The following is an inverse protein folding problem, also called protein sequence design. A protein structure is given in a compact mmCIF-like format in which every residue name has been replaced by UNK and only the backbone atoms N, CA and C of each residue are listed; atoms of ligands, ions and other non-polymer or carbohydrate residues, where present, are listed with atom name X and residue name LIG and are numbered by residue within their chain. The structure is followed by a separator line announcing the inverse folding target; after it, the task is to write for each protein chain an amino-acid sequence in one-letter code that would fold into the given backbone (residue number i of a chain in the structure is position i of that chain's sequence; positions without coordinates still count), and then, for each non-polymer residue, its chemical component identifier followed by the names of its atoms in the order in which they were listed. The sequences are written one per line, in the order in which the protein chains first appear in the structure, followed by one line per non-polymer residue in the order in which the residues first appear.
data_IF_271862436991
#
_entry.id   IF_271862436991
#
_cell.length_a   1.000
_cell.length_b   1.000
_cell.length_c   1.000
_cell.angle_alpha   90.00
_cell.angle_beta   90.00
_cell.angle_gamma   90.00
#
_symmetry.space_group_name_H-M   'P 1'
#
loop_
_entity.id
_entity.type
_entity.pdbx_description
1 polymer ?
#
# COMPACT_ATOMS: atom_id res chain seq x y z
N UNK A 1 18.79 14.37 15.66
CA UNK A 1 18.11 14.63 14.14
C UNK A 1 17.76 13.02 13.65
N UNK A 2 16.74 12.87 14.70
CA UNK A 2 16.36 11.23 14.71
C UNK A 2 15.60 10.52 13.43
N UNK A 3 16.72 9.91 12.52
CA UNK A 3 16.23 9.09 10.84
C UNK A 3 15.80 7.74 11.73
N UNK A 4 14.78 7.53 11.83
CA UNK A 4 14.46 6.25 11.78
C UNK A 4 13.12 6.57 10.79
N UNK A 5 13.49 5.57 10.10
CA UNK A 5 12.94 5.34 8.31
C UNK A 5 11.17 4.82 8.70
N UNK A 6 10.92 4.06 9.56
CA UNK A 6 9.83 3.08 9.36
C UNK A 6 8.61 3.82 9.88
N UNK A 7 8.87 4.90 11.31
CA UNK A 7 7.66 5.53 11.86
C UNK A 7 7.54 6.41 11.63
N UNK A 8 7.61 7.73 10.74
CA UNK A 8 8.27 8.70 10.20
C UNK A 8 7.25 8.92 8.95
N UNK A 9 7.43 7.47 8.09
CA UNK A 9 7.03 7.41 6.87
C UNK A 9 5.73 7.54 6.47
N UNK A 10 4.81 8.72 6.19
CA UNK A 10 3.64 8.98 6.09
C UNK A 10 4.12 8.94 4.02
N UNK A 11 3.32 7.28 3.76
CA UNK A 11 3.28 7.38 2.58
C UNK A 11 2.44 7.72 1.66
N UNK A 12 1.63 8.40 2.32
CA UNK A 12 0.25 9.56 1.71
C UNK A 12 1.09 10.73 1.08
N UNK A 13 2.26 11.18 1.50
CA UNK A 13 3.09 12.30 1.31
C UNK A 13 3.77 12.47 0.51
N UNK A 14 4.35 11.29 -0.37
CA UNK A 14 5.15 10.97 -1.57
C UNK A 14 4.32 11.24 -2.78
N UNK A 15 4.97 11.83 -3.92
CA UNK A 15 4.22 12.05 -5.01
C UNK A 15 3.83 10.42 -5.07
N UNK A 16 3.06 10.34 -6.50
CA UNK A 16 2.87 8.81 -6.78
C UNK A 16 3.62 8.13 -7.80
N UNK A 17 3.72 7.18 -7.53
CA UNK A 17 4.75 6.87 -8.58
C UNK A 17 4.67 6.76 -10.12
N UNK A 18 5.47 7.18 -11.05
CA UNK A 18 5.33 7.26 -11.94
C UNK A 18 4.89 5.65 -13.17
N UNK A 19 5.04 5.22 -12.60
CA UNK A 19 4.16 3.89 -13.03
C UNK A 19 3.37 3.91 -13.11
N UNK A 20 2.22 4.79 -12.43
CA UNK A 20 1.31 5.27 -12.72
C UNK A 20 0.70 5.90 -13.77
N UNK A 21 -0.24 5.62 -14.72
CA UNK A 21 -0.16 6.22 -15.74
C UNK A 21 -1.68 6.75 -15.80
N UNK A 22 -1.77 8.56 -16.01
CA UNK A 22 -3.03 8.98 -16.74
C UNK A 22 -4.19 8.52 -17.01
N UNK A 23 -5.01 8.49 -16.37
CA UNK A 23 -6.31 7.94 -17.75
C UNK A 23 -6.87 9.50 -17.91
N UNK A 24 -7.08 9.40 -18.79
CA UNK A 24 -7.25 10.32 -20.04
C UNK A 24 -8.32 9.87 -20.94
N UNK A 25 -9.71 9.58 -20.91
CA UNK A 25 -10.28 9.28 -22.57
C UNK A 25 -9.93 10.08 -23.54
N UNK A 26 -10.14 11.74 -23.39
CA UNK A 26 -10.11 12.14 -24.11
C UNK A 26 -8.67 12.13 -25.07
N UNK A 27 -7.66 12.55 -24.34
CA UNK A 27 -6.60 12.22 -25.20
C UNK A 27 -6.33 10.93 -26.07
N UNK A 28 -6.76 9.71 -25.11
CA UNK A 28 -6.47 8.71 -25.95
C UNK A 28 -7.56 8.36 -27.25
N UNK A 29 -8.50 9.32 -26.92
CA UNK A 29 -9.62 9.32 -28.24
C UNK A 29 -9.03 10.31 -29.32
N UNK A 30 -8.49 11.32 -29.12
CA UNK A 30 -7.72 11.87 -29.94
C UNK A 30 -6.45 11.56 -30.93
N UNK A 31 -6.00 10.68 -29.52
CA UNK A 31 -4.39 10.26 -30.50
C UNK A 31 -4.70 9.12 -31.17
N UNK A 32 -5.72 8.18 -31.23
CA UNK A 32 -6.21 6.88 -32.21
C UNK A 32 -6.57 7.57 -33.13
N UNK A 33 -7.51 8.80 -33.19
CA UNK A 33 -8.05 9.72 -34.35
C UNK A 33 -7.01 9.57 -35.24
N UNK A 34 -5.80 10.38 -34.64
CA UNK A 34 -5.22 10.62 -35.42
C UNK A 34 -4.26 9.97 -36.00
N UNK A 35 -3.85 8.44 -35.47
CA UNK A 35 -3.41 7.29 -35.77
C UNK A 35 -4.40 6.73 -36.92
N UNK A 36 -5.87 6.49 -36.66
CA UNK A 36 -6.53 6.20 -37.70
C UNK A 36 -6.51 7.04 -39.04
N UNK A 37 -6.19 8.48 -39.15
CA UNK A 37 -6.41 9.39 -40.37
C UNK A 37 -5.06 9.23 -40.88
N UNK A 38 -3.55 9.11 -40.40
CA UNK A 38 -2.22 8.51 -40.68
C UNK A 38 -2.61 7.38 -41.43
N UNK A 39 -2.94 6.52 -40.74
CA UNK A 39 -3.43 4.87 -41.66
C UNK A 39 -4.41 5.02 -42.53
N UNK A 40 -5.47 5.75 -42.85
CA UNK A 40 -5.78 5.72 -44.06
C UNK A 40 -5.60 6.77 -45.24
N UNK A 41 -4.50 7.67 -44.66
CA UNK A 41 -4.16 8.71 -45.99
C UNK A 41 -2.71 8.17 -46.05
N UNK A 42 -1.94 6.73 -45.48
CA UNK A 42 -1.07 6.70 -46.49
C UNK A 42 -1.30 5.31 -47.13
N UNK A 43 -2.74 4.77 -47.12
CA UNK A 43 -3.64 4.14 -48.20
C UNK A 43 -4.04 5.06 -48.89
N UNK A 44 -4.62 6.29 -48.98
CA UNK A 44 -4.65 7.21 -50.24
C UNK A 44 -6.54 7.31 -50.08
N UNK A 45 -6.36 7.01 -48.62
CA UNK A 45 -7.87 7.31 -48.49
C UNK A 45 -8.55 8.74 -47.25
N UNK A 46 -8.99 9.64 -47.88
CA UNK A 46 -8.89 10.94 -47.70
C UNK A 46 -10.21 11.07 -46.24
N UNK A 47 -10.03 10.71 -45.08
CA UNK A 47 -10.43 10.87 -43.70
C UNK A 47 -11.25 12.21 -43.33
N UNK A 48 -12.44 12.68 -44.12
CA UNK A 48 -13.06 14.09 -43.95
C UNK A 48 -14.86 14.15 -43.03
N UNK A 49 -15.13 12.80 -42.71
CA UNK A 49 -16.01 12.51 -41.63
C UNK A 49 -16.40 12.69 -39.97
N UNK A 50 -15.10 13.43 -40.01
CA UNK A 50 -14.98 13.48 -38.36
C UNK A 50 -15.87 14.42 -37.71
N UNK A 51 -16.59 15.22 -38.38
CA UNK A 51 -17.68 16.05 -37.80
C UNK A 51 -19.17 15.35 -38.09
N UNK A 52 -18.94 14.33 -38.53
CA UNK A 52 -20.54 13.60 -38.80
C UNK A 52 -20.74 12.84 -37.62
N UNK A 53 -21.88 12.87 -37.41
CA UNK A 53 -22.23 11.75 -35.83
C UNK A 53 -22.98 10.62 -36.52
N UNK A 54 -22.47 10.20 -38.01
CA UNK A 54 -22.74 8.97 -38.61
C UNK A 54 -21.61 8.16 -38.91
N UNK A 55 -19.97 9.15 -38.19
CA UNK A 55 -19.32 8.34 -38.72
C UNK A 55 -18.65 7.07 -37.53
N UNK A 56 -18.83 6.20 -38.25
CA UNK A 56 -18.66 4.75 -37.58
C UNK A 56 -17.52 4.25 -36.98
N UNK A 57 -16.21 4.79 -37.76
CA UNK A 57 -15.16 5.05 -36.85
C UNK A 57 -14.22 5.30 -36.54
N UNK A 58 -14.91 6.75 -36.07
CA UNK A 58 -15.17 7.63 -34.93
C UNK A 58 -15.96 6.81 -33.75
N UNK A 59 -17.16 6.64 -33.53
CA UNK A 59 -17.17 5.61 -32.77
C UNK A 59 -16.72 4.29 -32.58
N UNK A 60 -16.42 3.43 -32.98
CA UNK A 60 -15.32 2.53 -33.16
C UNK A 60 -14.46 2.68 -32.28
N UNK A 61 -13.49 4.10 -32.19
CA UNK A 61 -12.75 4.55 -31.87
C UNK A 61 -12.83 4.84 -30.17
N UNK A 62 -14.06 5.67 -29.96
CA UNK A 62 -14.44 5.84 -28.76
C UNK A 62 -14.43 4.72 -27.91
N UNK A 63 -15.04 3.72 -28.18
CA UNK A 63 -15.43 2.53 -27.58
C UNK A 63 -14.02 1.82 -27.10
N UNK A 64 -12.93 1.82 -28.31
CA UNK A 64 -11.46 1.23 -27.95
C UNK A 64 -10.88 2.14 -27.00
N UNK A 65 -11.17 3.66 -27.48
CA UNK A 65 -10.69 4.36 -26.26
C UNK A 65 -11.15 3.92 -24.46
N UNK A 66 -11.85 3.46 -24.60
CA UNK A 66 -12.81 3.04 -23.24
C UNK A 66 -12.13 1.81 -22.95
N UNK A 67 -12.26 1.31 -23.50
CA UNK A 67 -11.33 -0.24 -23.45
C UNK A 67 -9.61 -0.15 -22.84
N UNK A 68 -9.29 0.89 -23.67
CA UNK A 68 -7.71 0.91 -23.46
C UNK A 68 -7.78 1.99 -21.86
N UNK A 69 -8.79 2.80 -21.66
CA UNK A 69 -8.79 3.33 -20.10
C UNK A 69 -9.02 1.70 -19.21
N UNK A 70 -9.75 1.13 -19.94
CA UNK A 70 -9.81 -0.13 -18.54
C UNK A 70 -8.65 -1.13 -18.53
N UNK A 71 -8.12 -1.36 -19.06
CA UNK A 71 -6.63 -1.80 -19.27
C UNK A 71 -5.79 -0.42 -18.47
N UNK A 72 -5.46 0.60 -18.83
CA UNK A 72 -4.79 1.30 -18.11
C UNK A 72 -4.75 1.03 -16.39
N UNK A 73 -6.22 1.34 -16.47
CA UNK A 73 -6.90 0.95 -14.87
C UNK A 73 -6.46 -0.01 -14.03
N UNK A 74 -6.50 -1.35 -14.95
CA UNK A 74 -6.03 -2.58 -14.71
C UNK A 74 -4.57 -2.37 -14.47
N UNK A 75 -3.81 -1.89 -15.25
CA UNK A 75 -2.44 -2.45 -14.91
C UNK A 75 -1.76 -1.16 -13.78
N UNK A 76 -2.79 -0.25 -13.26
CA UNK A 76 -2.26 0.50 -12.62
C UNK A 76 -3.06 0.17 -10.85
N UNK A 77 -3.48 -0.59 -11.40
CA UNK A 77 -4.06 -1.30 -10.00
C UNK A 77 -2.95 -2.16 -9.79
N UNK A 78 -2.74 -3.26 -10.85
CA UNK A 78 -1.53 -3.88 -10.62
C UNK A 78 0.08 -3.73 -10.12
N UNK A 79 -0.19 -2.46 -10.36
CA UNK A 79 1.22 -1.67 -9.83
C UNK A 79 0.86 -1.14 -8.28
N UNK A 80 -0.44 -0.61 -7.89
CA UNK A 80 -0.41 -0.80 -6.54
C UNK A 80 -0.73 -1.83 -6.10
N UNK A 81 -0.74 -3.19 -6.24
CA UNK A 81 -0.80 -4.18 -5.21
C UNK A 81 0.81 -4.72 -4.84
N UNK A 82 1.40 -4.07 -5.75
CA UNK A 82 3.13 -4.77 -5.64
C UNK A 82 3.83 -3.68 -4.85
N UNK A 83 3.19 -2.66 -4.31
CA UNK A 83 3.72 -1.75 -3.88
C UNK A 83 3.13 -1.23 -2.35
N UNK A 84 4.16 -1.69 -1.15
CA UNK A 84 3.53 -1.98 0.45
C UNK A 84 2.92 -0.48 0.59
N UNK A 85 3.32 0.51 0.16
CA UNK A 85 2.28 1.22 0.30
C UNK A 85 1.21 1.73 -0.62
N UNK A 86 0.98 0.99 -1.39
CA UNK A 86 -0.71 1.20 -1.77
C UNK A 86 -1.53 0.42 -1.78
N UNK A 87 -0.61 -1.23 -1.73
CA UNK A 87 -1.38 -2.40 -1.23
C UNK A 87 -1.82 -2.41 0.07
N UNK A 88 -3.03 -3.14 -0.37
CA UNK A 88 -4.63 -3.78 0.61
C UNK A 88 -4.51 -5.22 0.75
N UNK A 89 -5.15 -5.70 1.57
CA UNK A 89 -5.52 -6.35 2.23
C UNK A 89 -4.40 -7.77 1.73
N UNK A 90 -5.01 -8.96 0.72
CA UNK A 90 -3.85 -9.88 0.41
C UNK A 90 -2.93 -9.49 -0.48
N UNK A 91 -2.77 -8.58 -1.33
CA UNK A 91 -1.34 -8.23 -1.89
C UNK A 91 -0.40 -7.93 -0.75
N UNK A 92 -0.98 -6.95 0.43
CA UNK A 92 0.04 -6.43 1.19
C UNK A 92 0.06 -7.66 2.23
N UNK A 93 -0.79 -8.84 1.85
CA UNK A 93 -0.04 -10.42 2.82
C UNK A 93 0.78 -10.66 1.90
N UNK A 94 0.31 -10.76 0.99
CA UNK A 94 1.50 -11.70 0.01
C UNK A 94 2.92 -10.67 -0.11
N UNK A 95 3.40 -9.13 -0.11
CA UNK A 95 4.09 -8.77 0.18
C UNK A 95 4.98 -8.98 1.57
N UNK A 96 4.57 -9.42 2.65
CA UNK A 96 4.41 -9.42 3.88
C UNK A 96 5.31 -10.80 4.40
N UNK A 97 4.63 -12.04 3.14
CA UNK A 97 6.01 -12.88 2.99
C UNK A 97 7.00 -13.28 2.88
N UNK A 98 7.67 -12.14 1.98
CA UNK A 98 8.86 -11.46 1.90
C UNK A 98 9.54 -11.51 3.32
N UNK A 99 9.10 -11.07 4.68
CA UNK A 99 9.75 -10.89 5.34
C UNK A 99 9.37 -11.84 6.70
N UNK A 100 8.55 -12.86 6.14
CA UNK A 100 8.18 -14.39 7.04
C UNK A 100 6.80 -13.93 8.01
N UNK A 101 6.15 -12.91 7.95
CA UNK A 101 5.65 -12.05 9.03
C UNK A 101 3.76 -12.26 8.24
N UNK A 102 3.05 -12.63 8.85
CA UNK A 102 1.41 -12.95 8.60
C UNK A 102 0.24 -12.01 9.61
N UNK A 103 -0.87 -11.29 9.37
CA UNK A 103 -1.88 -10.83 9.91
C UNK A 103 -1.94 -11.54 11.54
N UNK A 104 -1.97 -10.44 12.47
CA UNK A 104 -1.93 -10.75 13.80
C UNK A 104 -3.76 -11.12 13.73
N UNK A 105 -3.93 -12.46 14.62
CA UNK A 105 -5.45 -12.58 15.52
C UNK A 105 -5.40 -11.45 16.48
N UNK A 106 -6.55 -10.68 16.51
CA UNK A 106 -6.91 -9.54 17.16
C UNK A 106 -7.63 -9.69 18.03
N UNK A 107 -8.73 -10.48 18.02
CA UNK A 107 -9.90 -10.80 18.42
C UNK A 107 -10.67 -12.09 18.12
N UNK A 108 -11.53 -12.45 18.38
CA UNK A 108 -12.46 -13.16 18.00
C UNK A 108 -14.15 -12.09 17.95
N UNK A 109 -14.80 -12.66 17.05
CA UNK A 109 -16.37 -12.60 16.91
C UNK A 109 -17.25 -13.53 18.15
N UNK A 110 -17.90 -12.68 18.18
CA UNK A 110 -19.02 -13.35 19.14
C UNK A 110 -19.77 -15.10 18.61
N UNK A 111 -19.24 -14.74 17.29
CA UNK A 111 -19.42 -16.07 16.39
C UNK A 111 -18.05 -17.11 16.28
N UNK A 112 -17.18 -16.61 17.11
CA UNK A 112 -16.01 -17.31 17.22
C UNK A 112 -15.09 -17.04 15.89
N UNK A 113 -15.67 -15.99 15.28
CA UNK A 113 -14.57 -15.93 13.90
C UNK A 113 -13.72 -14.93 14.10
N UNK A 114 -12.51 -15.61 13.77
CA UNK A 114 -10.99 -14.00 14.24
C UNK A 114 -11.21 -13.11 13.64
N UNK A 115 -10.90 -11.81 14.13
CA UNK A 115 -10.74 -10.41 13.68
C UNK A 115 -9.35 -10.41 13.55
N UNK A 116 -8.69 -10.19 12.60
CA UNK A 116 -7.15 -9.77 11.94
C UNK A 116 -7.02 -8.44 12.38
N UNK A 117 -6.14 -8.00 12.18
CA UNK A 117 -5.35 -6.86 12.41
C UNK A 117 -5.61 -6.19 10.93
N UNK A 118 -6.15 -4.55 10.67
CA UNK A 118 -5.95 -4.30 9.76
C UNK A 118 -4.79 -3.67 9.13
N UNK A 119 -5.30 -3.18 7.65
CA UNK A 119 -3.94 -2.93 6.87
C UNK A 119 -3.20 -2.01 7.22
N UNK A 120 -3.44 -0.39 7.87
CA UNK A 120 -2.57 0.02 8.39
C UNK A 120 -1.74 -0.22 9.40
N UNK A 121 -2.44 -1.20 10.65
CA UNK A 121 -1.46 -1.56 11.03
C UNK A 121 -0.02 -2.87 11.02
N UNK A 122 -0.62 -3.53 10.05
CA UNK A 122 -0.14 -4.72 9.46
C UNK A 122 1.45 -3.69 8.66
N UNK A 123 0.93 -2.90 7.95
CA UNK A 123 1.71 -2.40 6.83
C UNK A 123 2.66 -1.58 7.76
N UNK A 124 2.68 -0.69 8.90
CA UNK A 124 3.72 -0.50 9.70
C UNK A 124 4.12 -1.60 10.52
N UNK A 125 3.85 -2.64 10.81
CA UNK A 125 4.78 -3.76 10.84
C UNK A 125 5.64 -4.54 9.59
N UNK A 126 4.71 -4.58 8.63
CA UNK A 126 5.74 -4.38 7.18
C UNK A 126 6.98 -4.06 7.32
N UNK A 127 6.72 -2.53 7.25
CA UNK A 127 7.82 -1.51 7.03
C UNK A 127 8.67 -1.93 7.88
N UNK A 128 8.52 -2.23 8.81
CA UNK A 128 9.85 -2.08 10.50
C UNK A 128 10.20 -3.55 10.35
N UNK A 129 9.25 -4.62 9.71
CA UNK A 129 9.82 -5.94 9.42
C UNK A 129 11.57 -5.49 9.24
N UNK A 130 12.40 -5.44 8.12
CA UNK A 130 14.10 -5.33 7.92
C UNK A 130 14.66 -4.68 9.11
N UNK A 131 13.97 -3.84 10.03
CA UNK A 131 14.88 -3.44 11.25
C UNK A 131 15.02 -4.22 12.11
N UNK A 132 14.37 -5.21 12.13
CA UNK A 132 14.12 -6.18 12.91
C UNK A 132 14.92 -7.61 12.54
N UNK A 133 15.63 -7.72 11.79
CA UNK A 133 16.79 -8.73 10.88
C UNK A 133 18.05 -8.24 12.03
N UNK A 134 18.42 -6.66 12.51
CA UNK A 134 19.34 -6.43 13.02
C UNK A 134 19.22 -6.69 14.79
N UNK A 135 20.30 -7.82 15.02
CA UNK A 135 20.56 -8.51 16.49
C UNK A 135 21.33 -6.65 17.58
N UNK A 136 21.40 -6.10 16.49
CA UNK A 136 22.35 -4.53 17.04
C UNK A 136 21.45 -3.76 18.04
N UNK A 137 20.45 -4.08 17.90
CA UNK A 137 19.12 -2.95 19.10
C UNK A 137 19.13 -2.05 18.02
N UNK A 138 18.35 -1.96 16.70
CA UNK A 138 17.71 -0.33 16.41
C UNK A 138 16.94 -0.67 16.54
N UNK A 139 16.57 1.27 16.73
CA UNK A 139 14.90 1.20 17.38
C UNK A 139 13.63 1.01 16.87
N UNK A 140 13.33 0.53 15.41
CA UNK A 140 12.54 -0.12 15.04
C UNK A 140 12.77 -1.20 15.03
N UNK A 141 13.89 -2.09 15.42
CA UNK A 141 13.78 -3.34 15.90
C UNK A 141 12.90 -4.08 16.90
N UNK A 142 13.33 -3.19 17.95
CA UNK A 142 12.14 -2.93 19.37
C UNK A 142 10.82 -2.31 18.92
N UNK A 143 10.68 -1.76 18.30
CA UNK A 143 9.36 -1.50 17.83
C UNK A 143 8.29 -2.66 17.27
N UNK A 144 9.07 -3.20 16.72
CA UNK A 144 8.92 -4.62 15.52
C UNK A 144 8.51 -5.51 16.44
N UNK A 145 9.65 -6.00 17.23
CA UNK A 145 9.13 -6.90 18.33
C UNK A 145 8.62 -6.89 19.35
N UNK A 146 8.56 -5.56 19.58
CA UNK A 146 7.63 -5.19 20.87
C UNK A 146 5.94 -4.92 20.64
N UNK A 147 5.70 -4.74 19.02
CA UNK A 147 4.27 -4.47 18.65
C UNK A 147 4.08 -6.29 18.32
N UNK A 148 4.63 -6.80 18.04
CA UNK A 148 4.43 -8.41 17.58
C UNK A 148 4.44 -9.50 19.38
N UNK A 149 5.18 -8.95 20.46
CA UNK A 149 5.00 -9.72 21.57
C UNK A 149 3.35 -10.51 21.99
N UNK A 150 2.36 -9.65 21.68
CA UNK A 150 0.88 -9.74 22.20
C UNK A 150 0.27 -9.54 21.01
N UNK A 151 -0.70 -9.93 21.11
CA UNK A 151 -2.00 -9.01 20.17
C UNK A 151 -2.86 -7.89 20.67
N UNK A 152 -2.37 -7.98 21.64
CA UNK A 152 -2.78 -6.70 22.76
C UNK A 152 -2.08 -5.15 22.35
N UNK A 153 -1.12 -5.45 21.92
CA UNK A 153 0.05 -4.30 22.12
C UNK A 153 -0.71 -3.15 20.33
N UNK A 154 -1.26 -2.30 21.03
CA UNK A 154 -2.00 -1.49 19.85
C UNK A 154 -1.30 -0.41 19.16
N UNK A 155 0.38 0.10 19.92
CA UNK A 155 0.99 0.88 19.22
C UNK A 155 2.48 0.92 20.67
N UNK A 156 2.92 1.24 20.15
CA UNK A 156 5.00 1.15 20.68
C UNK A 156 5.85 2.34 20.11
N UNK A 157 5.81 2.89 20.66
CA UNK A 157 7.10 4.04 20.71
C UNK A 157 8.36 3.83 21.40
N UNK A 158 9.50 4.13 21.20
CA UNK A 158 10.98 3.49 21.05
C UNK A 158 12.01 4.77 21.34
N UNK A 159 12.35 4.91 22.64
CA UNK A 159 13.33 6.26 22.48
C UNK A 159 14.68 5.41 23.29
N UNK A 160 16.00 6.21 23.37
CA UNK A 160 17.07 6.13 24.63
C UNK A 160 17.18 7.21 25.30
N UNK A 161 16.96 7.43 26.72
CA UNK A 161 17.15 8.65 27.32
C UNK A 161 18.69 8.27 27.98
N UNK A 162 19.75 7.52 27.75
CA UNK A 162 21.01 7.61 28.19
C UNK A 162 21.65 6.49 27.76
N UNK A 163 22.64 6.65 27.29
CA UNK A 163 23.53 5.46 26.51
C UNK A 163 23.33 3.91 27.08
N UNK A 164 23.11 2.95 26.54
CA UNK A 164 22.61 1.55 27.75
C UNK A 164 21.74 1.98 28.08
N UNK A 165 20.55 2.79 27.91
CA UNK A 165 19.47 2.72 28.60
C UNK A 165 18.25 2.85 26.95
N UNK A 166 17.37 1.90 26.91
CA UNK A 166 16.08 1.50 25.91
C UNK A 166 14.84 1.84 26.79
N UNK A 167 13.73 3.05 26.81
CA UNK A 167 12.67 3.05 26.71
C UNK A 167 11.63 2.28 26.14
N UNK A 168 11.11 1.27 26.22
CA UNK A 168 9.71 0.95 25.31
C UNK A 168 8.61 1.70 26.07
N UNK A 169 7.63 2.40 25.70
CA UNK A 169 6.36 2.91 25.85
C UNK A 169 5.54 1.57 24.90
N UNK A 170 4.53 0.99 25.67
CA UNK A 170 3.79 0.29 24.88
C UNK A 170 2.45 0.90 25.63
N UNK A 171 1.55 0.64 23.94
CA UNK A 171 -0.15 1.14 24.54
C UNK A 171 -0.87 0.03 24.09
N UNK A 172 -1.60 -0.01 25.36
CA UNK A 172 -2.78 -1.25 25.00
C UNK A 172 -3.74 -0.79 23.77
N UNK A 173 -4.57 -1.99 22.92
CA UNK A 173 -5.81 -1.95 22.14
C UNK A 173 -6.65 -1.77 23.49
N UNK A 174 -6.81 -2.24 24.16
CA UNK A 174 -7.84 -2.76 25.25
C UNK A 174 -8.02 -1.31 26.55
N UNK A 175 -9.51 -1.45 26.97
CA UNK A 175 -9.64 -0.43 27.85
C UNK A 175 -9.23 0.81 27.13
N UNK A 176 -8.69 1.69 28.36
CA UNK A 176 -8.24 3.32 28.25
C UNK A 176 -6.81 3.10 27.77
N UNK A 177 -6.24 2.60 26.98
CA UNK A 177 -4.73 1.98 26.52
C UNK A 177 -3.66 1.98 27.53
N UNK A 178 -3.74 1.99 28.95
CA UNK A 178 -3.27 1.39 29.46
C UNK A 178 -2.70 -0.04 29.78
N UNK A 179 -0.85 0.15 29.31
CA UNK A 179 -0.64 -1.74 29.36
C UNK A 179 -0.86 -2.35 31.14
N UNK A 180 -1.45 -3.51 31.09
CA UNK A 180 -1.47 -3.84 32.12
C UNK A 180 0.18 -4.24 32.11
N UNK A 181 0.49 -4.94 33.55
CA UNK A 181 1.53 -5.81 34.13
C UNK A 181 1.70 -6.54 33.44
N UNK A 182 0.99 -7.53 33.16
CA UNK A 182 1.09 -9.07 32.01
C UNK A 182 1.27 -8.56 30.52
N UNK A 183 1.04 -7.58 30.26
CA UNK A 183 1.27 -7.13 28.69
C UNK A 183 2.58 -6.64 28.83
N UNK A 184 2.81 -5.84 29.38
CA UNK A 184 4.60 -5.40 29.83
C UNK A 184 5.78 -6.62 29.59
N UNK A 185 4.98 -7.19 30.58
CA UNK A 185 5.55 -8.44 31.12
C UNK A 185 5.93 -9.73 29.95
N UNK A 186 5.11 -9.53 29.08
CA UNK A 186 5.30 -10.37 27.62
C UNK A 186 6.00 -9.56 26.38
N UNK A 187 6.14 -7.87 26.69
CA UNK A 187 6.98 -7.63 25.82
C UNK A 187 8.21 -7.23 26.37
N UNK A 188 8.46 -7.64 27.44
CA UNK A 188 10.05 -7.85 28.34
C UNK A 188 10.44 -9.50 27.71
N UNK A 189 9.80 -10.62 27.31
CA UNK A 189 10.02 -11.76 27.34
C UNK A 189 10.57 -12.10 25.53
N UNK A 190 10.90 -10.85 25.30
CA UNK A 190 11.14 -11.06 23.58
C UNK A 190 12.29 -10.74 23.60
#
# INVERSE_FOLDING_TARGET
MIRYSAVTLDLSRFPPPLALRDMDWGRIYSERLERLKAVLDAKGFDYSVEMLVTDTAGWVQHGDAEREMLVIGAVNDAVRAVMPAFAMDADLDHLALLYGITRRVIGHKDDGTPILEGNDEFRRQVLLAPEAFSTAGTPGGYMFWALRADPRVLNVDVWSPAPGEVTVAVQSREGDGLAPTDLVAAVRGQ
#
